data_IF_178242378842
#
_entry.id   IF_178242378842
#
_cell.length_a   1.000
_cell.length_b   1.000
_cell.length_c   1.000
_cell.angle_alpha   90.00
_cell.angle_beta   90.00
_cell.angle_gamma   90.00
#
_symmetry.space_group_name_H-M   'P 1'
#
loop_
_entity.id
_entity.type
_entity.pdbx_description
1 polymer ?
#
# COMPACT_ATOMS: atom_id res chain seq x y z
N UNK A 1 10.96 8.75 7.48
CA UNK A 1 9.64 7.53 7.05
C UNK A 1 8.47 6.99 8.51
N UNK A 2 9.19 7.31 9.24
CA UNK A 2 8.15 6.93 10.51
C UNK A 2 6.54 7.33 10.33
N UNK A 3 6.38 8.74 10.20
CA UNK A 3 5.11 9.59 9.69
C UNK A 3 4.30 9.07 8.88
N UNK A 4 4.96 8.81 7.43
CA UNK A 4 4.70 8.00 6.79
C UNK A 4 4.08 6.29 6.72
N UNK A 5 4.70 5.77 7.52
CA UNK A 5 4.07 4.29 8.50
C UNK A 5 3.46 4.49 9.35
N UNK A 6 3.04 5.70 10.18
CA UNK A 6 1.70 6.04 10.88
C UNK A 6 0.57 6.20 9.96
N UNK A 7 0.67 7.17 9.19
CA UNK A 7 -0.19 7.97 7.85
C UNK A 7 -0.86 6.19 7.33
N UNK A 8 0.12 5.49 6.77
CA UNK A 8 0.06 4.05 6.68
C UNK A 8 -1.61 3.33 7.25
N UNK A 9 -1.10 3.08 8.65
CA UNK A 9 -2.12 2.93 9.35
C UNK A 9 -3.37 3.40 9.24
N UNK A 10 -3.42 3.96 9.38
CA UNK A 10 -4.78 4.90 8.99
C UNK A 10 -5.03 4.67 7.74
N UNK A 11 -4.42 4.75 6.52
CA UNK A 11 -4.59 5.21 5.37
C UNK A 11 -5.63 3.27 5.33
N UNK A 12 -5.01 2.43 6.01
CA UNK A 12 -5.79 0.97 5.67
C UNK A 12 -6.64 1.18 6.44
N UNK A 13 -6.86 1.26 7.87
CA UNK A 13 -8.32 1.79 8.32
C UNK A 13 -9.42 1.77 7.65
N UNK A 14 -8.62 3.12 7.02
CA UNK A 14 -10.17 4.08 6.11
C UNK A 14 -10.41 3.25 5.29
N UNK A 15 -9.29 2.32 4.63
CA UNK A 15 -9.68 1.54 3.49
C UNK A 15 -10.74 0.00 3.88
N UNK A 16 -10.72 -0.26 4.87
CA UNK A 16 -11.47 -1.21 5.51
C UNK A 16 -12.97 -1.04 5.83
N UNK A 17 -12.71 0.48 6.26
CA UNK A 17 -13.99 1.21 6.50
C UNK A 17 -14.81 1.14 5.31
N UNK A 18 -14.47 1.29 4.16
CA UNK A 18 -14.78 2.28 3.32
C UNK A 18 -14.86 3.92 3.35
N UNK A 19 -14.48 4.46 3.92
CA UNK A 19 -13.44 5.76 4.19
C UNK A 19 -13.34 6.60 3.27
N UNK A 20 -13.52 6.20 1.85
CA UNK A 20 -12.65 6.48 1.06
C UNK A 20 -12.11 8.31 0.52
N UNK A 21 -13.06 8.82 0.89
CA UNK A 21 -12.63 10.49 1.32
C UNK A 21 -11.38 10.68 2.35
N UNK A 22 -11.48 10.16 3.37
CA UNK A 22 -10.09 10.01 4.55
C UNK A 22 -9.48 9.24 4.02
N UNK A 23 -9.67 8.23 2.79
CA UNK A 23 -8.30 7.28 2.01
C UNK A 23 -7.46 8.47 1.27
N UNK A 24 -8.47 9.31 0.41
CA UNK A 24 -7.84 10.26 -0.35
C UNK A 24 -7.01 11.38 0.64
N UNK A 25 -7.74 12.13 1.55
CA UNK A 25 -7.19 12.80 2.25
C UNK A 25 -5.83 12.67 2.55
N UNK A 26 -5.80 11.38 3.22
CA UNK A 26 -4.68 10.93 3.47
C UNK A 26 -3.24 10.54 2.73
N UNK A 27 -3.58 10.20 1.88
CA UNK A 27 -3.07 9.87 1.04
C UNK A 27 -2.03 11.15 0.62
N UNK A 28 -2.81 12.34 0.08
CA UNK A 28 -2.53 13.68 0.15
C UNK A 28 -0.96 14.42 1.03
N UNK A 29 -1.52 13.74 2.54
CA UNK A 29 -0.61 14.00 3.53
C UNK A 29 0.49 13.18 3.06
N UNK A 30 0.31 11.73 3.10
CA UNK A 30 1.58 10.62 2.21
C UNK A 30 2.34 11.32 1.80
N UNK A 31 1.84 12.09 0.56
CA UNK A 31 2.62 12.69 -0.68
C UNK A 31 3.31 13.79 -0.25
N UNK A 32 2.67 14.66 0.57
CA UNK A 32 3.67 15.68 0.86
C UNK A 32 4.74 15.69 1.91
N UNK A 33 4.50 14.80 2.76
CA UNK A 33 5.88 14.28 3.62
C UNK A 33 6.81 13.06 2.83
N UNK A 34 6.88 12.73 1.66
CA UNK A 34 7.53 12.34 0.82
C UNK A 34 8.29 12.70 -0.01
N UNK A 35 9.49 13.33 -0.23
CA UNK A 35 10.31 14.49 -0.57
C UNK A 35 10.39 13.85 -1.94
N UNK A 36 11.14 14.73 -3.69
CA UNK A 36 10.76 14.68 -4.67
C UNK A 36 12.50 13.63 -5.48
N UNK A 37 12.13 12.49 -5.00
CA UNK A 37 13.46 11.05 -5.25
C UNK A 37 12.51 10.42 -6.17
N UNK A 38 13.27 9.66 -7.12
CA UNK A 38 12.64 8.68 -8.12
C UNK A 38 12.25 7.70 -6.97
N UNK A 39 12.33 6.81 -6.49
CA UNK A 39 12.19 6.20 -5.00
C UNK A 39 10.18 6.69 -4.73
N UNK A 40 10.53 7.95 -4.00
CA UNK A 40 9.49 8.24 -3.27
C UNK A 40 8.12 9.03 -4.61
N UNK A 41 8.34 8.93 -5.87
CA UNK A 41 7.44 9.17 -7.07
C UNK A 41 6.96 8.28 -7.00
N UNK A 42 7.46 6.59 -7.09
CA UNK A 42 7.38 5.23 -7.13
C UNK A 42 6.55 4.83 -6.17
N UNK A 43 6.74 5.27 -4.69
CA UNK A 43 6.08 4.68 -3.91
C UNK A 43 4.61 5.75 -3.50
N UNK A 44 5.00 7.17 -3.82
CA UNK A 44 3.54 8.14 -3.90
C UNK A 44 2.27 7.02 -5.48
N UNK A 45 3.19 6.77 -5.91
CA UNK A 45 2.56 6.05 -7.49
C UNK A 45 2.00 4.79 -6.94
N UNK A 46 2.54 3.95 -6.04
CA UNK A 46 1.66 2.79 -5.61
C UNK A 46 0.52 2.37 -4.50
N UNK A 47 0.83 3.88 -3.70
CA UNK A 47 -0.02 4.20 -2.80
C UNK A 47 -1.26 5.19 -3.69
N UNK A 48 -1.11 5.98 -4.50
CA UNK A 48 -2.00 6.63 -5.22
C UNK A 48 -3.12 5.28 -5.94
N UNK A 49 -2.33 4.75 -6.37
CA UNK A 49 -3.16 3.51 -7.10
C UNK A 49 -3.60 2.64 -5.97
N UNK A 50 -3.15 2.31 -5.39
CA UNK A 50 -4.48 1.36 -4.05
C UNK A 50 -5.83 2.46 -3.83
N UNK A 51 -5.55 3.51 -3.47
CA UNK A 51 -6.67 4.74 -3.00
C UNK A 51 -7.97 4.65 -4.40
N UNK A 52 -7.44 4.57 -5.55
CA UNK A 52 -8.06 5.13 -6.57
C UNK A 52 -8.53 3.39 -6.85
N UNK A 53 -8.09 2.51 -6.70
CA UNK A 53 -8.35 0.94 -7.25
C UNK A 53 -9.87 1.55 -5.61
N UNK A 54 -9.51 1.21 -4.89
CA UNK A 54 -10.46 1.15 -3.78
C UNK A 54 -11.62 2.64 -4.42
N UNK A 55 -11.45 3.39 -4.83
CA UNK A 55 -12.57 4.58 -5.11
C UNK A 55 -13.27 3.73 -6.12
N UNK A 56 -12.78 3.46 -7.26
CA UNK A 56 -13.33 2.92 -8.20
C UNK A 56 -14.22 1.24 -8.32
N UNK A 57 -14.24 0.55 -7.03
CA UNK A 57 -14.85 -0.37 -6.34
C UNK A 57 -14.07 -1.47 -7.44
N UNK A 58 -12.96 -1.32 -7.91
CA UNK A 58 -12.47 -2.60 -8.96
C UNK A 58 -12.26 -3.55 -7.80
N UNK A 59 -13.02 -4.45 -7.88
CA UNK A 59 -13.44 -5.55 -7.38
C UNK A 59 -12.28 -6.70 -7.12
N UNK A 60 -11.43 -6.80 -8.99
CA UNK A 60 -10.47 -7.85 -9.36
C UNK A 60 -9.15 -7.31 -8.22
N UNK A 61 -8.91 -6.17 -8.06
CA UNK A 61 -7.63 -5.64 -7.38
C UNK A 61 -7.86 -6.18 -6.27
N UNK A 62 -5.93 -6.56 -6.09
CA UNK A 62 -5.95 -7.18 -4.78
C UNK A 62 -6.10 -6.63 -3.66
N UNK A 63 -6.51 -4.71 -3.86
CA UNK A 63 -6.77 -4.06 -2.30
C UNK A 63 -7.59 -4.34 -1.89
N UNK A 64 -8.56 -4.44 -3.24
CA UNK A 64 -10.17 -4.07 -2.82
C UNK A 64 -10.69 -5.72 -2.20
N UNK A 65 -10.28 -6.95 -2.43
CA UNK A 65 -9.94 -7.93 -1.69
C UNK A 65 -9.27 -8.13 -0.70
N UNK A 66 -8.46 -7.44 -0.05
CA UNK A 66 -7.50 -7.63 1.09
C UNK A 66 -8.40 -6.28 1.72
N UNK A 67 -8.98 -5.75 1.42
CA UNK A 67 -9.67 -4.59 2.65
C UNK A 67 -11.49 -5.09 3.13
N UNK A 68 -11.46 -6.52 1.96
CA UNK A 68 -12.69 -7.44 2.13
C UNK A 68 -12.64 -7.97 2.68
N UNK A 69 -11.05 -8.34 3.15
CA UNK A 69 -10.99 -9.79 4.16
C UNK A 69 -11.13 -11.51 3.18
N UNK A 70 -11.42 -10.96 1.93
CA UNK A 70 -11.50 -12.15 0.53
C UNK A 70 -10.18 -12.70 0.49
N UNK A 71 -9.04 -11.94 0.63
CA UNK A 71 -7.87 -12.45 0.64
C UNK A 71 -7.40 -13.73 2.12
N UNK A 72 -7.12 -14.35 2.10
CA UNK A 72 -6.42 -15.08 3.46
C UNK A 72 -4.91 -14.78 3.81
N UNK A 73 -4.36 -15.16 4.88
CA UNK A 73 -3.79 -14.58 5.86
C UNK A 73 -2.00 -15.24 4.87
N UNK A 74 -2.15 -16.69 4.66
CA UNK A 74 -0.81 -17.29 3.87
C UNK A 74 -0.88 -16.14 2.51
N UNK A 75 -1.97 -16.40 1.99
CA UNK A 75 -2.13 -15.75 0.64
C UNK A 75 -1.48 -14.33 0.72
N UNK A 76 -2.12 -13.35 1.40
CA UNK A 76 -0.98 -12.16 1.89
C UNK A 76 0.09 -12.37 2.41
N UNK A 77 1.07 -13.16 2.56
CA UNK A 77 2.19 -13.60 3.15
C UNK A 77 2.61 -13.60 1.70
N UNK A 78 2.23 -14.34 0.99
CA UNK A 78 2.90 -14.31 -0.70
C UNK A 78 3.27 -13.37 -0.99
N UNK A 79 1.90 -12.78 -1.28
CA UNK A 79 2.06 -10.86 -1.80
C UNK A 79 3.10 -10.48 -1.21
N UNK A 80 3.14 -10.39 -0.02
CA UNK A 80 4.38 -9.77 1.02
C UNK A 80 5.66 -10.03 0.21
N UNK A 81 5.47 -11.38 0.25
CA UNK A 81 7.19 -11.74 -0.09
C UNK A 81 7.38 -12.02 -1.43
N UNK A 82 6.50 -11.45 -2.65
CA UNK A 82 6.78 -11.19 -3.69
C UNK A 82 7.31 -9.86 -3.93
N UNK A 83 6.72 -9.58 -3.45
CA UNK A 83 6.46 -7.48 -3.73
C UNK A 83 8.03 -7.24 -2.95
N UNK A 84 8.37 -8.50 -1.49
CA UNK A 84 9.74 -7.39 -1.37
C UNK A 84 10.82 -8.14 -1.73
N UNK A 85 10.66 -9.08 -2.41
CA UNK A 85 12.21 -9.57 -3.48
C UNK A 85 12.14 -8.68 -4.71
N UNK A 86 11.07 -8.20 -4.92
CA UNK A 86 10.72 -7.30 -6.39
C UNK A 86 11.38 -6.03 -5.29
N UNK A 87 11.19 -5.34 -4.51
CA UNK A 87 11.69 -4.08 -3.72
C UNK A 87 12.93 -3.84 -3.27
N UNK A 88 13.53 -5.24 -3.64
CA UNK A 88 15.07 -5.53 -3.38
C UNK A 88 16.37 -5.69 -4.69
N UNK A 89 15.41 -6.09 -5.85
CA UNK A 89 16.19 -6.57 -7.21
C UNK A 89 16.98 -5.47 -7.26
N UNK A 90 18.27 -5.86 -7.74
CA UNK A 90 19.07 -5.10 -8.41
C UNK A 90 18.91 -4.61 -9.27
N UNK A 91 18.03 -5.07 -10.60
CA UNK A 91 17.60 -4.86 -11.99
C UNK A 91 16.84 -3.38 -11.76
N UNK A 92 16.03 -3.30 -10.92
CA UNK A 92 14.40 -2.50 -10.77
C UNK A 92 15.27 -1.25 -10.62
N UNK A 93 14.54 -0.37 -11.40
CA UNK A 93 14.63 1.24 -10.91
C UNK A 93 14.35 1.56 -9.69
N UNK A 94 15.26 2.83 -9.07
CA UNK A 94 14.54 2.96 -7.81
C UNK A 94 12.97 3.63 -7.87
N UNK A 95 12.63 4.32 -9.09
CA UNK A 95 11.02 4.07 -8.97
C UNK A 95 10.12 2.98 -8.70
N UNK A 96 10.69 1.77 -9.45
CA UNK A 96 10.03 0.26 -8.95
C UNK A 96 10.67 -0.05 -7.63
N UNK A 97 11.38 0.39 -6.98
CA UNK A 97 11.93 -0.12 -5.70
C UNK A 97 10.62 0.32 -4.86
N UNK A 98 10.82 1.98 -5.21
CA UNK A 98 9.50 2.68 -4.21
C UNK A 98 7.81 2.16 -4.48
N UNK A 99 8.29 1.78 -5.61
CA UNK A 99 6.95 1.10 -5.67
C UNK A 99 6.31 -0.31 -4.88
N UNK A 100 7.36 -1.06 -5.54
CA UNK A 100 7.41 -2.01 -4.40
C UNK A 100 6.99 -1.97 -3.04
N UNK A 101 7.82 -1.08 -2.56
CA UNK A 101 8.39 -0.98 -0.92
C UNK A 101 7.25 -0.37 -0.53
N UNK A 102 6.22 0.42 -1.15
CA UNK A 102 5.04 0.60 -0.82
C UNK A 102 3.59 -0.13 -0.39
N UNK A 103 4.04 -1.09 -1.13
CA UNK A 103 3.34 -2.64 -1.40
C UNK A 103 3.57 -3.34 -0.23
N UNK A 104 4.68 -3.42 -0.04
CA UNK A 104 5.54 -4.18 1.36
C UNK A 104 4.93 -3.66 2.62
N UNK A 105 4.88 -2.52 2.70
CA UNK A 105 4.27 -1.60 3.53
C UNK A 105 2.72 -1.65 4.10
N UNK A 106 2.26 -1.65 2.97
CA UNK A 106 0.94 -1.96 2.93
C UNK A 106 0.49 -2.90 3.38
N UNK A 107 0.63 -4.34 2.97
CA UNK A 107 0.63 -5.93 3.21
C UNK A 107 1.29 -6.50 4.11
N UNK A 108 2.21 -5.80 4.96
CA UNK A 108 2.27 -6.16 5.85
C UNK A 108 1.65 -5.44 7.08
N UNK A 109 0.76 -4.43 7.03
CA UNK A 109 -0.08 -3.93 7.77
C UNK A 109 -1.55 -4.87 7.71
N UNK A 110 -2.23 -5.53 6.78
CA UNK A 110 -2.57 -6.80 6.76
C UNK A 110 -2.61 -7.57 7.14
N UNK A 111 -1.16 -8.55 6.63
CA UNK A 111 -0.49 -9.28 7.43
C UNK A 111 -0.70 -9.64 8.58
N UNK A 112 -0.23 -8.35 9.90
CA UNK A 112 -0.50 -8.00 10.55
C UNK A 112 -1.81 -8.17 11.83
N UNK A 113 -2.67 -8.13 10.51
CA UNK A 113 -4.29 -7.50 11.11
C UNK A 113 -5.00 -9.02 10.62
N UNK A 114 -4.49 -9.82 10.09
CA UNK A 114 -5.35 -10.78 9.62
C UNK A 114 -4.66 -12.13 10.51
N UNK A 115 -3.98 -11.87 11.41
CA UNK A 115 -3.74 -12.25 13.26
C UNK A 115 -3.96 -11.83 14.20
N UNK A 116 -4.71 -10.98 14.22
CA UNK A 116 -5.35 -10.28 15.56
C UNK A 116 -6.76 -10.67 15.51
#
# INVERSE_FOLDING_TARGET
MEKVKLRLKLLVSYLENGDLKKARENYLQIAEHLGDTEFNKGYAKAINGIVTSMEKNDRDSIICRAASKEIDKRDLKKLLLESTKRATDAFRTEEEKGFETAWVDVLSIYVERAGA
#
